data_IF_800339796504
#
_entry.id   IF_800339796504
#
_cell.length_a   1.000
_cell.length_b   1.000
_cell.length_c   1.000
_cell.angle_alpha   90.00
_cell.angle_beta   90.00
_cell.angle_gamma   90.00
#
_symmetry.space_group_name_H-M   'P 1'
#
loop_
_entity.id
_entity.type
_entity.pdbx_description
1 polymer ?
#
# COMPACT_ATOMS: atom_id res chain seq x y z
N UNK A 1 -74.80 -59.37 -27.50
CA UNK A 1 -75.62 -58.76 -26.85
C UNK A 1 -75.55 -58.08 -25.46
N UNK A 2 -75.98 -56.81 -25.19
CA UNK A 2 -75.73 -56.28 -24.55
C UNK A 2 -75.82 -56.65 -22.68
N UNK A 3 -75.08 -56.70 -22.11
CA UNK A 3 -75.21 -56.08 -20.29
C UNK A 3 -73.97 -56.47 -19.84
N UNK A 4 -73.26 -55.43 -19.08
CA UNK A 4 -72.53 -55.31 -17.73
C UNK A 4 -72.68 -54.69 -16.79
N UNK A 5 -73.51 -55.49 -15.95
CA UNK A 5 -73.51 -54.44 -14.24
C UNK A 5 -72.78 -54.68 -13.41
N UNK A 6 -72.35 -53.27 -13.01
CA UNK A 6 -71.95 -53.01 -11.32
C UNK A 6 -71.85 -53.74 -10.10
N UNK A 7 -70.81 -53.59 -9.48
CA UNK A 7 -70.61 -53.06 -8.48
C UNK A 7 -71.08 -54.06 -7.08
N UNK A 8 -70.07 -54.72 -5.97
CA UNK A 8 -69.85 -54.60 -5.06
C UNK A 8 -68.65 -54.97 -3.94
N UNK A 9 -68.27 -54.10 -2.76
CA UNK A 9 -67.76 -54.19 -1.79
C UNK A 9 -67.13 -54.64 -0.66
N UNK A 10 -65.64 -54.52 -0.45
CA UNK A 10 -65.16 -55.05 0.49
C UNK A 10 -64.44 -54.85 1.32
N UNK A 11 -64.58 -54.56 2.87
CA UNK A 11 -63.45 -53.33 3.59
C UNK A 11 -62.96 -55.28 4.65
N UNK A 12 -61.59 -55.50 5.42
CA UNK A 12 -61.30 -56.16 6.34
C UNK A 12 -60.38 -55.97 6.69
N UNK A 13 -59.33 -55.44 7.33
CA UNK A 13 -58.54 -55.18 8.63
C UNK A 13 -56.88 -56.51 8.83
N UNK A 14 -55.91 -55.52 8.74
CA UNK A 14 -55.16 -56.55 9.98
C UNK A 14 -53.71 -56.36 8.82
N UNK A 15 -52.52 -56.29 9.52
CA UNK A 15 -51.91 -55.68 10.79
C UNK A 15 -50.54 -56.36 10.88
N UNK A 16 -49.67 -55.49 10.41
CA UNK A 16 -48.17 -55.46 10.73
C UNK A 16 -47.05 -56.30 10.32
N UNK A 17 -46.24 -56.48 9.35
CA UNK A 17 -44.97 -57.22 9.37
C UNK A 17 -44.45 -57.17 7.70
N UNK A 18 -43.31 -56.15 7.93
CA UNK A 18 -41.69 -56.59 7.23
C UNK A 18 -41.93 -56.83 5.89
N UNK A 19 -42.50 -56.03 5.32
CA UNK A 19 -42.34 -56.25 3.43
C UNK A 19 -41.23 -55.49 2.67
N UNK A 20 -39.65 -56.34 2.75
CA UNK A 20 -38.94 -55.22 1.89
C UNK A 20 -39.60 -54.93 0.84
N UNK A 21 -38.95 -53.69 -0.34
CA UNK A 21 -39.04 -53.25 -1.39
C UNK A 21 -38.13 -52.03 -1.72
N UNK A 22 -36.80 -52.44 -2.32
CA UNK A 22 -35.74 -52.06 -3.22
C UNK A 22 -35.28 -50.43 -2.71
N UNK A 23 -34.42 -50.03 -2.08
CA UNK A 23 -34.05 -48.00 -1.87
C UNK A 23 -33.58 -47.96 -3.45
N UNK A 24 -34.61 -47.70 -4.25
CA UNK A 24 -34.43 -47.02 -5.67
C UNK A 24 -33.05 -46.86 -5.85
N UNK A 25 -32.33 -47.58 -6.61
CA UNK A 25 -31.01 -46.91 -7.19
C UNK A 25 -31.08 -46.34 -8.56
N UNK A 26 -30.30 -44.95 -8.51
CA UNK A 26 -30.35 -44.54 -9.76
C UNK A 26 -30.91 -43.37 -10.10
N UNK A 27 -31.58 -42.32 -9.86
CA UNK A 27 -31.60 -41.00 -10.82
C UNK A 27 -30.26 -39.87 -10.82
N UNK A 28 -29.14 -40.09 -11.18
CA UNK A 28 -28.37 -39.45 -11.31
C UNK A 28 -28.64 -38.98 -12.78
N UNK A 29 -28.45 -37.87 -13.22
CA UNK A 29 -28.57 -37.14 -14.34
C UNK A 29 -27.72 -37.31 -15.60
N UNK A 30 -28.10 -38.22 -16.81
CA UNK A 30 -27.52 -38.58 -17.44
C UNK A 30 -26.96 -37.30 -18.22
N UNK A 31 -27.99 -36.32 -18.05
CA UNK A 31 -27.19 -34.85 -19.00
C UNK A 31 -28.28 -34.31 -18.46
N UNK A 32 -27.50 -32.74 -18.80
CA UNK A 32 -28.40 -31.52 -18.58
C UNK A 32 -27.30 -30.71 -19.82
N UNK A 33 -28.75 -30.17 -20.49
CA UNK A 33 -28.60 -29.21 -21.45
C UNK A 33 -28.75 -27.87 -21.28
N UNK A 34 -28.37 -26.80 -20.58
CA UNK A 34 -29.00 -25.36 -20.57
C UNK A 34 -28.03 -24.82 -21.14
N UNK A 35 -28.84 -23.80 -21.43
CA UNK A 35 -28.86 -22.53 -22.39
C UNK A 35 -28.14 -21.18 -21.40
N UNK A 36 -26.64 -21.55 -21.56
CA UNK A 36 -26.02 -20.48 -21.06
C UNK A 36 -25.95 -19.59 -22.09
N UNK A 37 -25.59 -18.05 -22.05
CA UNK A 37 -25.11 -17.51 -22.94
C UNK A 37 -23.63 -16.90 -22.34
N UNK A 38 -22.82 -17.17 -23.19
CA UNK A 38 -21.24 -16.87 -23.27
C UNK A 38 -21.29 -15.41 -24.00
N UNK A 39 -20.35 -14.35 -23.27
CA UNK A 39 -19.94 -13.51 -24.32
C UNK A 39 -18.57 -12.97 -23.74
N UNK A 40 -17.74 -13.09 -24.83
CA UNK A 40 -16.13 -12.85 -25.11
C UNK A 40 -15.79 -11.87 -25.66
N UNK A 41 -15.25 -10.83 -25.66
CA UNK A 41 -14.70 -9.51 -26.22
C UNK A 41 -13.47 -9.70 -26.04
N UNK A 42 -12.88 -9.07 -27.03
CA UNK A 42 -11.35 -8.99 -27.25
C UNK A 42 -10.75 -7.13 -26.84
N UNK A 43 -10.29 -6.82 -25.60
CA UNK A 43 -9.98 -5.36 -25.51
C UNK A 43 -8.47 -5.29 -26.30
N UNK A 44 -8.20 -3.94 -26.07
CA UNK A 44 -6.97 -2.95 -26.47
C UNK A 44 -6.31 -3.39 -24.93
N UNK A 45 -4.96 -3.37 -24.96
CA UNK A 45 -3.97 -3.46 -23.61
C UNK A 45 -4.35 -2.75 -22.62
N UNK A 46 -5.25 -1.26 -22.44
CA UNK A 46 -5.57 -0.42 -21.72
C UNK A 46 -6.36 -0.94 -20.66
N UNK A 47 -7.57 -1.47 -21.60
CA UNK A 47 -8.87 -1.97 -21.39
C UNK A 47 -8.95 -3.16 -21.07
N UNK A 48 -7.85 -4.35 -21.32
CA UNK A 48 -7.84 -5.75 -20.60
C UNK A 48 -7.70 -6.08 -19.55
N UNK A 49 -8.21 -6.98 -18.92
CA UNK A 49 -8.33 -7.54 -17.67
C UNK A 49 -6.50 -7.26 -16.81
N UNK A 50 -6.14 -7.66 -18.01
CA UNK A 50 -4.30 -7.34 -17.42
C UNK A 50 -4.30 -6.13 -18.12
N UNK A 51 -4.22 -4.53 -17.23
CA UNK A 51 -4.18 -3.46 -18.07
C UNK A 51 -2.68 -3.38 -18.29
N UNK A 52 -1.92 -2.81 -19.59
CA UNK A 52 -1.00 -2.50 -19.66
C UNK A 52 -1.15 -0.64 -20.77
N UNK A 53 -0.80 -0.25 -20.03
CA UNK A 53 -0.42 1.28 -20.29
C UNK A 53 0.56 2.28 -20.45
N UNK A 54 1.22 3.98 -20.40
CA UNK A 54 2.05 4.78 -20.51
C UNK A 54 2.05 4.12 -18.67
N UNK A 55 3.33 4.62 -18.12
CA UNK A 55 3.43 4.84 -16.85
C UNK A 55 3.49 6.06 -16.33
N UNK A 56 2.10 6.75 -15.96
CA UNK A 56 1.61 7.98 -15.52
C UNK A 56 3.09 9.05 -14.94
N UNK A 57 3.16 10.18 -15.48
CA UNK A 57 3.95 11.44 -14.91
C UNK A 57 6.12 10.92 -15.18
N UNK A 58 6.03 9.92 -16.00
CA UNK A 58 7.33 9.73 -16.47
C UNK A 58 7.17 10.12 -17.66
N UNK A 59 8.75 10.65 -18.19
CA UNK A 59 9.67 11.32 -19.44
C UNK A 59 9.46 10.23 -20.11
N UNK A 60 9.77 8.89 -19.69
CA UNK A 60 10.38 7.38 -20.60
C UNK A 60 9.08 6.97 -21.08
N UNK A 61 7.49 7.50 -20.45
CA UNK A 61 6.20 7.07 -20.94
C UNK A 61 6.36 7.18 -22.29
N UNK A 62 7.44 8.08 -23.42
CA UNK A 62 7.48 8.87 -24.76
C UNK A 62 7.90 7.71 -25.60
N UNK A 63 8.44 6.85 -25.13
CA UNK A 63 8.69 5.16 -25.65
C UNK A 63 8.00 4.19 -25.80
N UNK A 64 6.73 4.68 -25.22
CA UNK A 64 5.24 3.63 -25.29
C UNK A 64 4.72 4.22 -26.17
N UNK A 65 4.14 3.12 -27.52
CA UNK A 65 3.09 3.63 -27.89
C UNK A 65 1.81 2.44 -27.98
N UNK A 66 1.23 2.55 -29.28
CA UNK A 66 -0.21 1.50 -29.24
C UNK A 66 -0.50 1.26 -30.69
N UNK A 67 -0.21 0.09 -31.21
CA UNK A 67 -0.72 -0.08 -32.60
C UNK A 67 -2.01 -0.25 -32.99
N UNK A 68 -2.59 -0.37 -33.70
CA UNK A 68 -3.76 0.38 -34.28
C UNK A 68 -4.41 -1.09 -33.97
N UNK A 69 -4.57 -1.84 -33.43
CA UNK A 69 -5.00 -2.88 -32.61
C UNK A 69 -5.50 -2.66 -31.26
N UNK A 70 -4.27 -1.97 -30.39
CA UNK A 70 -4.34 -0.93 -29.15
C UNK A 70 -3.52 -1.58 -28.54
N UNK A 71 -2.07 -2.49 -28.79
CA UNK A 71 -1.24 -3.27 -28.21
C UNK A 71 0.04 -2.41 -28.08
N UNK A 72 -0.01 -2.59 -26.78
CA UNK A 72 1.06 -1.72 -26.13
C UNK A 72 2.77 -2.07 -27.03
N UNK A 73 3.64 -1.02 -27.16
CA UNK A 73 4.67 -1.38 -27.27
C UNK A 73 5.51 -0.16 -27.81
N UNK A 74 6.90 -0.93 -26.67
CA UNK A 74 8.05 -0.30 -26.66
C UNK A 74 8.83 0.20 -27.76
N UNK A 75 9.02 1.40 -28.07
CA UNK A 75 9.67 1.77 -29.39
C UNK A 75 10.74 2.54 -29.09
N UNK A 76 11.89 2.56 -29.45
CA UNK A 76 13.27 2.67 -29.12
C UNK A 76 13.99 2.56 -30.25
N UNK A 77 13.73 3.22 -31.57
CA UNK A 77 14.18 2.93 -32.55
C UNK A 77 13.74 4.73 -33.23
N UNK A 78 14.13 4.00 -35.19
CA UNK A 78 14.41 5.13 -35.60
C UNK A 78 12.90 5.73 -36.18
N UNK A 79 11.68 4.74 -35.61
CA UNK A 79 10.41 5.38 -36.24
C UNK A 79 9.84 6.00 -34.55
N UNK A 80 10.78 6.05 -33.94
CA UNK A 80 10.19 6.94 -32.25
C UNK A 80 11.54 8.29 -32.04
N UNK A 81 11.47 8.96 -32.91
CA UNK A 81 13.06 9.84 -32.94
C UNK A 81 12.24 11.34 -31.65
N UNK A 82 13.69 11.20 -30.68
CA UNK A 82 13.87 12.42 -30.06
C UNK A 82 13.40 13.24 -30.79
N UNK A 83 13.15 14.46 -30.36
CA UNK A 83 12.61 15.82 -30.97
C UNK A 83 14.45 16.75 -31.24
N UNK A 84 15.77 16.24 -30.60
CA UNK A 84 17.29 16.30 -30.77
C UNK A 84 17.91 15.12 -31.69
N UNK A 85 17.29 14.47 -32.22
CA UNK A 85 17.74 13.46 -33.09
C UNK A 85 18.44 12.10 -32.88
N UNK A 86 17.40 12.01 -31.59
CA UNK A 86 18.10 10.51 -31.30
C UNK A 86 16.95 9.55 -31.56
N UNK A 87 17.55 8.24 -32.30
CA UNK A 87 17.02 7.11 -32.85
C UNK A 87 17.06 5.63 -32.16
N UNK A 88 17.44 5.67 -31.35
CA UNK A 88 17.54 4.59 -30.19
C UNK A 88 18.76 4.47 -29.07
N UNK A 89 18.80 3.29 -28.89
CA UNK A 89 19.94 3.07 -28.22
C UNK A 89 21.65 2.90 -28.70
N UNK A 90 22.50 3.26 -27.56
CA UNK A 90 23.98 3.06 -27.84
C UNK A 90 24.34 1.62 -28.63
N UNK A 91 24.90 1.32 -28.84
CA UNK A 91 25.70 0.42 -29.23
C UNK A 91 27.37 0.35 -28.17
N UNK A 92 27.19 -1.23 -27.68
CA UNK A 92 27.90 -1.39 -26.77
C UNK A 92 27.83 -0.40 -25.67
N UNK A 93 26.65 -0.18 -25.11
CA UNK A 93 26.62 0.11 -23.64
C UNK A 93 25.58 -0.54 -22.83
N UNK A 94 25.22 -0.07 -21.59
CA UNK A 94 24.54 0.17 -20.97
C UNK A 94 23.24 1.50 -20.82
N UNK A 95 22.24 0.90 -20.81
CA UNK A 95 21.22 2.20 -20.58
C UNK A 95 20.27 1.64 -20.07
N UNK A 96 19.49 3.22 -18.84
CA UNK A 96 18.31 2.40 -17.96
C UNK A 96 17.51 3.35 -18.59
N UNK A 97 16.20 2.61 -18.53
CA UNK A 97 15.00 3.46 -19.04
C UNK A 97 13.92 3.50 -17.74
N UNK A 98 14.31 4.12 -16.64
CA UNK A 98 12.88 4.41 -15.71
C UNK A 98 11.58 4.43 -16.02
N UNK A 99 10.54 3.34 -15.08
CA UNK A 99 9.23 3.49 -15.52
C UNK A 99 8.56 4.28 -17.01
N UNK A 100 8.76 3.27 -17.84
CA UNK A 100 8.57 3.42 -19.00
C UNK A 100 7.08 2.74 -19.42
N UNK A 101 6.27 1.86 -19.36
CA UNK A 101 5.50 1.51 -19.33
C UNK A 101 4.73 0.87 -17.58
N UNK A 102 3.31 0.67 -17.32
CA UNK A 102 2.65 -0.12 -16.38
C UNK A 102 1.89 -0.78 -17.05
N UNK A 103 2.04 -1.86 -15.77
CA UNK A 103 0.69 -3.01 -16.02
C UNK A 103 -0.22 -3.05 -14.40
N UNK A 104 -1.09 -3.16 -14.70
CA UNK A 104 -2.59 -2.72 -14.17
C UNK A 104 -3.62 -4.40 -14.08
N UNK A 105 -3.57 -4.84 -12.70
CA UNK A 105 -4.60 -5.65 -12.50
C UNK A 105 -5.89 -5.37 -12.71
N UNK A 106 -6.24 -5.12 -13.81
CA UNK A 106 -8.15 -4.59 -13.53
C UNK A 106 -8.82 -5.51 -13.64
N UNK A 107 -8.27 -7.03 -13.10
CA UNK A 107 -9.01 -8.05 -13.48
C UNK A 107 -10.12 -8.42 -12.02
N UNK A 108 -10.41 -9.52 -11.76
CA UNK A 108 -11.14 -10.39 -10.68
C UNK A 108 -10.75 -10.72 -9.21
N UNK A 109 -9.26 -10.72 -9.47
CA UNK A 109 -8.33 -11.75 -7.95
C UNK A 109 -7.04 -11.29 -8.47
N UNK A 110 -6.57 -11.00 -7.27
CA UNK A 110 -4.69 -10.87 -7.18
C UNK A 110 -4.35 -12.26 -8.22
N UNK A 111 -2.94 -11.17 -9.21
CA UNK A 111 -2.25 -12.23 -10.09
C UNK A 111 -0.63 -11.98 -9.56
N UNK A 112 -0.03 -12.69 -9.88
CA UNK A 112 1.64 -12.70 -9.89
C UNK A 112 2.07 -12.53 -11.21
N UNK A 113 2.27 -11.22 -11.41
CA UNK A 113 3.48 -10.61 -12.56
C UNK A 113 4.93 -11.00 -12.71
N UNK A 114 5.30 -11.29 -14.40
CA UNK A 114 6.11 -11.39 -14.58
C UNK A 114 6.77 -11.24 -16.03
N UNK A 115 7.60 -10.78 -16.77
CA UNK A 115 8.29 -10.28 -17.62
C UNK A 115 9.23 -11.53 -18.37
N UNK A 116 9.11 -12.14 -19.09
CA UNK A 116 10.15 -12.94 -19.90
C UNK A 116 10.31 -12.74 -21.32
N UNK A 117 11.79 -11.93 -21.53
CA UNK A 117 12.18 -12.02 -23.16
C UNK A 117 13.31 -12.95 -23.39
N UNK A 118 13.11 -13.52 -24.31
CA UNK A 118 14.00 -14.44 -24.81
C UNK A 118 15.25 -13.61 -25.51
N UNK A 119 16.41 -14.20 -25.16
CA UNK A 119 17.47 -13.62 -26.32
C UNK A 119 17.34 -13.40 -27.70
N UNK A 120 18.07 -12.78 -28.47
CA UNK A 120 17.60 -13.18 -30.15
C UNK A 120 18.83 -14.16 -30.27
N UNK A 121 19.13 -14.92 -31.40
CA UNK A 121 20.53 -15.90 -31.57
C UNK A 121 21.96 -14.60 -31.60
N UNK A 122 21.36 -13.98 -31.93
CA UNK A 122 22.80 -13.02 -32.29
C UNK A 122 23.02 -12.27 -30.67
N UNK A 123 22.63 -12.24 -30.02
CA UNK A 123 22.40 -11.54 -28.33
C UNK A 123 22.95 -12.69 -27.89
N UNK A 124 22.04 -13.57 -27.76
CA UNK A 124 22.58 -14.98 -26.69
C UNK A 124 23.90 -15.53 -26.99
N UNK A 125 24.77 -15.92 -28.28
CA UNK A 125 26.00 -15.26 -28.38
C UNK A 125 26.85 -14.74 -27.89
N UNK A 126 26.53 -13.83 -26.93
CA UNK A 126 27.37 -12.98 -26.25
C UNK A 126 27.08 -12.90 -24.64
N UNK A 127 26.22 -13.21 -24.63
CA UNK A 127 25.25 -13.39 -23.17
C UNK A 127 25.73 -14.63 -22.88
N UNK A 128 25.30 -15.80 -23.28
CA UNK A 128 25.83 -17.20 -22.69
C UNK A 128 27.48 -17.43 -22.54
N UNK A 129 28.27 -16.52 -22.51
CA UNK A 129 29.81 -16.38 -22.25
C UNK A 129 30.08 -15.77 -20.36
N UNK A 130 30.96 -16.49 -19.78
CA UNK A 130 31.84 -15.81 -18.82
C UNK A 130 32.37 -14.25 -18.66
N UNK A 131 31.76 -13.42 -19.61
CA UNK A 131 32.10 -12.03 -19.41
C UNK A 131 30.47 -11.27 -19.15
N UNK A 132 29.41 -11.55 -19.40
CA UNK A 132 27.92 -10.96 -18.94
C UNK A 132 26.96 -11.84 -19.07
N UNK A 133 26.76 -12.39 -18.46
CA UNK A 133 26.08 -13.99 -18.44
C UNK A 133 25.09 -13.65 -17.68
N UNK A 134 25.47 -12.92 -16.67
CA UNK A 134 24.58 -12.45 -15.46
C UNK A 134 23.44 -11.44 -15.98
N UNK A 135 23.54 -10.74 -16.80
CA UNK A 135 22.84 -9.84 -17.97
C UNK A 135 22.20 -10.32 -19.03
N UNK A 136 20.74 -10.18 -19.15
CA UNK A 136 20.06 -10.52 -20.38
C UNK A 136 20.46 -9.28 -20.74
N UNK A 137 19.94 -9.10 -22.52
CA UNK A 137 20.12 -8.19 -23.32
C UNK A 137 19.26 -7.11 -23.61
N UNK A 138 18.13 -7.30 -22.63
CA UNK A 138 16.46 -6.20 -22.31
C UNK A 138 16.41 -7.21 -20.89
N UNK A 139 16.14 -6.09 -20.06
CA UNK A 139 15.91 -6.81 -18.70
C UNK A 139 14.41 -6.03 -18.48
N UNK A 140 13.62 -6.21 -17.21
CA UNK A 140 12.46 -5.44 -16.98
C UNK A 140 12.90 -5.16 -15.18
N UNK A 141 12.67 -3.98 -15.02
CA UNK A 141 12.67 -3.62 -13.24
C UNK A 141 11.40 -2.89 -12.99
N UNK A 142 11.24 -2.94 -11.46
CA UNK A 142 10.46 -2.23 -10.82
C UNK A 142 11.06 -0.66 -11.12
N UNK A 143 10.17 0.57 -11.19
CA UNK A 143 10.22 1.89 -10.87
C UNK A 143 11.71 2.49 -11.44
N UNK A 144 12.32 2.94 -10.56
CA UNK A 144 13.51 3.63 -10.40
C UNK A 144 14.88 2.49 -9.93
N UNK A 145 14.47 1.64 -9.26
CA UNK A 145 15.56 0.39 -8.87
C UNK A 145 15.84 -0.53 -9.64
N UNK A 146 17.10 -0.20 -10.62
CA UNK A 146 17.47 -1.58 -11.66
C UNK A 146 18.01 -2.60 -10.76
N UNK A 147 17.87 -2.83 -9.56
CA UNK A 147 18.20 -3.89 -8.77
C UNK A 147 16.53 -4.92 -8.08
N UNK A 148 15.58 -4.44 -8.60
CA UNK A 148 14.54 -5.11 -8.30
C UNK A 148 13.77 -5.65 -9.91
N UNK A 149 14.21 -6.59 -10.04
CA UNK A 149 14.16 -7.62 -11.83
C UNK A 149 13.00 -7.86 -11.51
N UNK A 150 11.90 -7.71 -12.62
CA UNK A 150 11.19 -8.30 -12.58
C UNK A 150 10.73 -9.69 -13.46
N UNK A 151 10.99 -10.74 -12.62
CA UNK A 151 11.31 -12.70 -14.07
C UNK A 151 10.66 -13.34 -12.87
N UNK A 152 10.36 -14.16 -13.68
CA UNK A 152 9.86 -15.47 -12.68
C UNK A 152 10.39 -16.21 -11.48
N UNK A 153 11.19 -16.05 -11.52
CA UNK A 153 12.03 -16.08 -10.18
C UNK A 153 11.63 -14.78 -8.97
N UNK A 154 11.41 -13.96 -9.38
CA UNK A 154 10.77 -12.40 -8.50
C UNK A 154 9.34 -11.91 -9.10
N UNK A 155 8.29 -12.64 -9.21
CA UNK A 155 7.29 -12.31 -9.51
C UNK A 155 6.27 -11.49 -8.42
N UNK A 156 5.99 -9.78 -9.55
CA UNK A 156 5.17 -9.22 -8.40
C UNK A 156 3.65 -9.91 -8.33
N UNK A 157 2.82 -9.61 -7.66
CA UNK A 157 1.47 -9.60 -6.17
C UNK A 157 1.40 -8.68 -6.98
N UNK A 158 -0.23 -8.43 -7.83
CA UNK A 158 -0.75 -7.18 -8.42
C UNK A 158 -2.11 -7.51 -7.36
N UNK A 159 -2.98 -6.72 -6.44
CA UNK A 159 -4.33 -6.45 -5.72
C UNK A 159 -4.63 -6.09 -7.14
N UNK A 160 -6.27 -6.58 -7.55
CA UNK A 160 -7.18 -5.79 -8.07
C UNK A 160 -7.49 -4.39 -7.94
N UNK A 161 -6.93 -3.52 -9.05
CA UNK A 161 -6.67 -2.24 -8.94
C UNK A 161 -5.77 -1.63 -8.80
N UNK A 162 -4.34 -2.43 -8.35
CA UNK A 162 -3.03 -2.28 -8.49
C UNK A 162 -2.31 -2.23 -9.84
N UNK A 163 -1.49 -1.13 -9.91
CA UNK A 163 -0.49 -0.96 -10.54
C UNK A 163 0.57 -0.82 -10.06
N UNK A 164 1.66 -1.36 -10.97
CA UNK A 164 3.01 -0.82 -11.51
C UNK A 164 3.37 -0.43 -12.31
N UNK A 165 4.65 0.42 -12.46
CA UNK A 165 5.47 0.90 -13.50
C UNK A 165 6.60 -0.05 -13.93
N UNK A 166 7.28 -0.38 -14.79
CA UNK A 166 8.17 -1.06 -15.31
C UNK A 166 9.48 -0.14 -15.82
N UNK A 167 10.56 -0.64 -15.04
CA UNK A 167 11.76 0.53 -16.49
C UNK A 167 12.05 -0.88 -17.32
N UNK A 168 13.12 -0.43 -18.19
CA UNK A 168 13.63 -1.25 -18.72
C UNK A 168 15.31 -1.04 -18.62
N UNK A 169 16.15 -1.87 -18.64
CA UNK A 169 17.35 -2.37 -18.63
C UNK A 169 17.74 -2.73 -20.51
N UNK A 170 18.72 -2.17 -21.04
CA UNK A 170 19.38 -2.49 -22.20
C UNK A 170 20.67 -2.74 -22.16
N UNK A 171 21.77 -3.85 -22.25
CA UNK A 171 22.75 -4.09 -22.64
C UNK A 171 23.03 -4.22 -24.17
N UNK A 172 24.25 -3.66 -24.57
CA UNK A 172 24.10 -3.94 -26.27
C UNK A 172 25.71 -4.31 -26.43
N UNK A 173 26.07 -4.88 -25.11
CA UNK A 173 27.75 -5.25 -25.46
C UNK A 173 28.00 -5.95 -26.60
N UNK A 174 29.07 -5.85 -27.09
CA UNK A 174 29.90 -6.56 -28.20
C UNK A 174 28.97 -6.87 -29.47
N UNK A 175 27.65 -6.39 -29.56
CA UNK A 175 26.44 -5.97 -30.31
C UNK A 175 26.99 -5.01 -31.30
N UNK A 176 26.34 -4.92 -32.67
CA UNK A 176 26.69 -3.42 -33.67
C UNK A 176 25.33 -3.27 -33.73
N UNK A 177 25.28 -2.10 -34.49
CA UNK A 177 24.14 -1.44 -34.53
C UNK A 177 23.15 -2.10 -35.78
N UNK A 178 21.76 -2.19 -36.01
CA UNK A 178 21.15 -3.08 -36.89
C UNK A 178 20.97 -4.27 -35.96
N UNK A 179 21.51 -5.03 -34.61
CA UNK A 179 21.33 -6.16 -34.29
C UNK A 179 20.05 -6.61 -33.54
N UNK A 180 19.41 -7.39 -33.34
CA UNK A 180 17.99 -7.88 -32.70
C UNK A 180 18.69 -8.32 -31.01
N UNK A 181 17.77 -7.68 -30.00
CA UNK A 181 17.97 -7.78 -29.24
C UNK A 181 17.78 -9.20 -28.35
N UNK A 182 16.05 -9.41 -28.67
CA UNK A 182 14.94 -9.90 -27.75
C UNK A 182 15.00 -11.18 -29.62
N UNK A 183 14.30 -11.79 -29.29
CA UNK A 183 13.83 -13.07 -29.95
C UNK A 183 12.31 -12.65 -30.75
N UNK A 184 12.01 -12.83 -32.26
CA UNK A 184 10.78 -12.39 -32.87
C UNK A 184 10.39 -11.06 -32.87
N UNK A 185 11.00 -10.16 -31.98
CA UNK A 185 10.76 -8.92 -30.84
C UNK A 185 9.30 -8.96 -30.46
N UNK A 186 9.31 -10.01 -29.58
CA UNK A 186 8.29 -10.77 -28.68
C UNK A 186 8.60 -10.37 -27.33
N UNK A 187 7.91 -10.18 -26.36
CA UNK A 187 8.28 -10.12 -24.83
C UNK A 187 6.58 -10.71 -24.15
N UNK A 188 7.12 -11.47 -23.09
CA UNK A 188 5.80 -11.94 -22.79
C UNK A 188 5.65 -11.81 -21.52
N UNK A 189 4.37 -10.90 -20.84
CA UNK A 189 4.20 -10.47 -19.78
C UNK A 189 3.24 -11.89 -19.46
N UNK A 190 3.24 -12.34 -18.41
CA UNK A 190 2.42 -13.08 -17.41
C UNK A 190 2.14 -12.49 -16.27
N UNK A 191 0.71 -13.27 -15.86
CA UNK A 191 -0.15 -12.55 -14.83
C UNK A 191 -0.86 -14.44 -14.57
N UNK A 192 -0.90 -14.55 -13.37
CA UNK A 192 -0.92 -16.03 -12.96
C UNK A 192 -1.69 -15.66 -11.83
N UNK A 193 -3.00 -16.41 -11.65
CA UNK A 193 -3.44 -16.65 -9.87
C UNK A 193 -3.14 -17.71 -9.23
N UNK A 194 -2.70 -18.55 -9.83
CA UNK A 194 -2.42 -19.86 -9.35
C UNK A 194 -0.47 -20.13 -9.48
N UNK A 195 0.28 -19.35 -9.49
CA UNK A 195 1.36 -18.75 -9.30
C UNK A 195 1.74 -18.98 -7.55
N UNK A 196 1.93 -19.49 -7.16
CA UNK A 196 3.25 -19.38 -6.08
C UNK A 196 3.88 -18.42 -5.68
N UNK A 197 3.41 -17.61 -4.83
CA UNK A 197 4.34 -16.22 -4.64
C UNK A 197 5.06 -17.18 -3.63
N UNK A 198 6.54 -17.30 -3.36
CA UNK A 198 7.08 -17.47 -2.67
C UNK A 198 6.61 -17.73 -1.42
N UNK A 199 6.49 -19.14 -0.96
CA UNK A 199 5.17 -19.29 -0.41
C UNK A 199 5.73 -19.01 1.31
N UNK A 200 5.72 -17.97 1.44
CA UNK A 200 5.76 -17.68 3.13
C UNK A 200 4.73 -16.55 3.47
N UNK A 201 4.53 -16.37 4.83
CA UNK A 201 3.78 -15.19 5.03
C UNK A 201 4.60 -13.86 4.90
N UNK A 202 6.04 -13.99 4.66
CA UNK A 202 6.73 -12.87 4.64
C UNK A 202 7.87 -13.51 4.17
N UNK A 203 8.14 -11.86 3.15
CA UNK A 203 9.01 -12.09 1.62
C UNK A 203 10.06 -11.10 1.81
N UNK A 204 11.29 -11.15 1.94
CA UNK A 204 12.38 -10.08 1.57
C UNK A 204 12.67 -10.14 0.33
N UNK A 205 11.50 -9.03 -0.67
CA UNK A 205 11.73 -9.25 -1.71
C UNK A 205 12.96 -8.20 -3.07
N UNK A 206 13.87 -7.39 -1.74
CA UNK A 206 14.88 -7.23 -2.16
C UNK A 206 15.95 -8.41 -2.58
N UNK A 207 15.79 -9.02 -1.95
CA UNK A 207 16.73 -10.47 -1.27
C UNK A 207 16.30 -11.77 -1.89
N UNK A 208 14.69 -11.82 -2.64
CA UNK A 208 14.36 -13.17 -3.06
C UNK A 208 14.27 -14.40 -2.03
N UNK A 209 14.14 -13.82 -0.51
CA UNK A 209 14.10 -14.70 0.53
C UNK A 209 13.15 -14.64 0.93
N UNK A 210 12.36 -16.10 1.44
CA UNK A 210 10.89 -16.39 2.22
C UNK A 210 11.22 -16.55 3.81
N UNK A 211 10.41 -16.20 4.82
CA UNK A 211 10.71 -15.65 6.17
C UNK A 211 9.15 -16.64 6.42
N UNK A 212 9.02 -17.14 7.73
CA UNK A 212 7.83 -17.79 8.80
C UNK A 212 7.48 -16.51 9.37
N UNK A 213 7.43 -15.49 9.36
CA UNK A 213 7.12 -14.22 10.28
C UNK A 213 8.31 -13.04 10.02
N UNK A 214 7.68 -12.10 10.44
CA UNK A 214 8.32 -10.93 9.93
C UNK A 214 9.44 -9.91 10.48
N UNK A 215 9.82 -10.70 11.83
CA UNK A 215 10.93 -10.39 12.60
C UNK A 215 11.76 -11.37 12.57
N UNK A 216 11.79 -12.74 11.74
CA UNK A 216 12.82 -13.48 10.80
C UNK A 216 13.19 -12.63 9.61
N UNK A 217 12.23 -12.30 9.02
CA UNK A 217 12.44 -11.22 7.19
C UNK A 217 13.43 -9.91 7.97
N UNK A 218 13.08 -9.27 9.15
CA UNK A 218 14.51 -7.72 9.51
C UNK A 218 15.28 -8.52 10.32
N UNK A 219 15.49 -9.67 10.97
CA UNK A 219 16.61 -10.05 11.27
C UNK A 219 17.68 -10.30 10.31
N UNK A 220 17.05 -11.30 9.07
CA UNK A 220 17.96 -11.56 7.80
C UNK A 220 18.30 -10.08 6.97
N UNK A 221 17.49 -8.99 6.89
CA UNK A 221 17.51 -8.06 6.01
C UNK A 221 18.78 -7.22 6.09
N UNK A 222 19.35 -6.28 5.22
CA UNK A 222 20.14 -5.21 5.05
C UNK A 222 19.29 -4.05 4.54
N UNK A 223 20.10 -2.68 4.85
CA UNK A 223 19.39 -1.78 4.84
C UNK A 223 19.06 -1.35 3.35
N UNK A 224 17.92 -1.04 3.27
CA UNK A 224 17.38 -0.57 1.73
C UNK A 224 16.60 -2.10 1.49
N UNK A 225 16.50 -3.07 1.92
CA UNK A 225 15.19 -4.29 1.38
C UNK A 225 14.00 -3.99 1.66
N UNK A 226 13.71 -4.41 0.79
CA UNK A 226 12.04 -4.14 0.66
C UNK A 226 11.49 -5.70 1.35
N UNK A 227 10.44 -5.40 2.29
CA UNK A 227 9.67 -6.66 3.47
C UNK A 227 8.45 -6.47 2.88
N UNK A 228 8.16 -7.83 2.05
CA UNK A 228 6.48 -8.08 1.84
C UNK A 228 5.67 -8.70 2.98
N UNK A 229 5.01 -8.59 3.35
CA UNK A 229 4.25 -9.25 4.66
C UNK A 229 2.56 -9.74 3.95
N UNK A 230 2.59 -10.70 4.17
CA UNK A 230 1.09 -11.25 3.27
C UNK A 230 0.58 -12.23 4.41
N UNK A 231 0.15 -12.10 5.46
CA UNK A 231 -0.38 -12.39 6.23
C UNK A 231 0.16 -11.53 7.72
N UNK A 232 -1.21 -11.59 8.83
CA UNK A 232 -1.13 -11.51 10.02
C UNK A 232 -0.04 -12.11 11.00
N UNK A 233 0.64 -10.67 11.26
CA UNK A 233 1.65 -11.21 12.21
C UNK A 233 1.09 -10.76 13.59
N UNK A 234 2.10 -11.42 14.76
CA UNK A 234 1.80 -11.00 16.49
C UNK A 234 3.16 -10.98 16.76
N UNK A 235 3.11 -10.15 17.64
CA UNK A 235 4.52 -9.89 18.46
C UNK A 235 4.91 -8.20 17.80
N UNK A 236 5.81 -7.46 18.97
CA UNK A 236 5.99 -6.15 18.43
C UNK A 236 6.67 -6.23 17.15
N UNK A 237 6.69 -5.14 16.40
CA UNK A 237 7.82 -5.36 15.00
C UNK A 237 8.66 -4.18 15.59
N UNK A 238 10.08 -4.93 15.63
CA UNK A 238 11.28 -3.96 15.48
C UNK A 238 11.81 -3.65 14.80
N UNK A 239 11.67 -2.48 14.00
CA UNK A 239 12.13 -2.09 12.64
C UNK A 239 13.75 -1.32 12.89
N UNK A 240 14.70 -2.09 13.53
CA UNK A 240 16.32 -1.78 13.59
C UNK A 240 17.17 -1.39 12.24
N UNK A 241 15.94 -1.38 11.24
CA UNK A 241 17.41 -1.25 9.93
C UNK A 241 16.52 -0.17 8.87
N UNK A 242 17.14 0.41 8.08
CA UNK A 242 16.44 1.27 7.07
C UNK A 242 16.01 0.15 6.18
N UNK A 243 14.68 0.22 6.37
CA UNK A 243 13.95 -0.68 5.40
C UNK A 243 12.33 -0.37 5.30
N UNK A 244 12.14 -1.13 4.12
CA UNK A 244 10.63 -0.68 3.68
C UNK A 244 9.77 -2.10 3.93
N UNK A 245 8.76 -1.66 5.06
CA UNK A 245 8.09 -2.98 5.14
C UNK A 245 6.71 -2.49 4.84
N UNK A 246 5.92 -3.40 3.84
CA UNK A 246 4.91 -3.08 2.68
C UNK A 246 4.07 -4.47 3.20
N UNK A 247 2.84 -4.14 3.90
CA UNK A 247 1.66 -4.91 4.18
C UNK A 247 0.79 -5.30 2.35
N UNK A 248 0.73 -6.87 1.81
CA UNK A 248 0.18 -6.93 0.93
C UNK A 248 -1.08 -7.78 1.35
N UNK A 249 -2.38 -6.99 1.09
CA UNK A 249 -3.73 -7.34 1.39
C UNK A 249 -4.17 -6.70 2.46
N UNK A 250 -3.77 -5.78 2.93
CA UNK A 250 -3.47 -5.06 4.50
C UNK A 250 -3.81 -5.87 5.57
N UNK A 251 -2.47 -6.85 5.97
CA UNK A 251 -2.30 -7.54 6.88
C UNK A 251 -2.40 -7.21 8.17
N UNK A 252 -2.85 -7.59 9.23
CA UNK A 252 -2.74 -6.95 11.51
C UNK A 252 -1.35 -7.37 11.33
N UNK A 253 -0.40 -6.22 11.96
CA UNK A 253 0.36 -6.11 12.49
C UNK A 253 -0.36 -6.09 14.49
N UNK A 254 -0.52 -7.46 15.12
CA UNK A 254 -1.40 -7.16 16.29
C UNK A 254 -1.05 -6.60 17.43
N UNK A 255 0.72 -6.03 17.45
CA UNK A 255 1.11 -5.66 19.03
C UNK A 255 2.06 -4.77 18.33
N UNK A 256 1.34 -3.84 17.39
CA UNK A 256 2.15 -2.83 17.07
C UNK A 256 3.55 -2.89 16.15
N UNK A 257 4.41 -1.54 16.04
CA UNK A 257 5.29 -1.17 15.27
C UNK A 257 6.67 -0.22 16.20
N UNK A 258 7.88 -0.77 16.48
CA UNK A 258 8.85 0.56 16.64
C UNK A 258 10.11 0.47 16.12
N UNK A 259 9.83 1.93 15.78
CA UNK A 259 11.28 2.43 15.03
C UNK A 259 12.29 2.89 15.59
N UNK A 260 13.03 2.30 14.84
CA UNK A 260 14.30 2.28 15.78
C UNK A 260 15.57 2.56 14.68
N UNK A 261 15.60 2.52 13.81
CA UNK A 261 16.03 3.39 12.53
C UNK A 261 15.98 3.89 11.94
N UNK A 262 16.53 5.00 11.22
CA UNK A 262 16.55 5.88 10.13
C UNK A 262 15.47 5.59 8.66
N UNK A 263 15.60 6.45 8.35
CA UNK A 263 14.88 6.10 6.62
C UNK A 263 13.77 4.67 6.63
N UNK A 264 13.06 4.48 7.40
CA UNK A 264 12.00 3.61 7.41
C UNK A 264 10.96 3.73 7.12
N UNK A 265 10.11 2.77 5.77
CA UNK A 265 8.75 3.16 5.33
C UNK A 265 8.21 1.79 5.94
N UNK A 266 6.90 2.19 6.57
CA UNK A 266 5.60 1.42 7.21
C UNK A 266 4.37 1.70 6.35
N UNK A 267 3.72 0.82 5.30
CA UNK A 267 2.53 0.84 4.44
C UNK A 267 1.87 -0.16 4.03
N UNK A 268 0.55 -0.19 4.76
CA UNK A 268 -0.57 -1.02 3.74
C UNK A 268 -0.79 -1.81 4.39
N UNK A 269 -0.93 -1.71 6.65
CA UNK A 269 -1.32 -2.79 7.47
C UNK A 269 -2.49 -2.25 7.98
N UNK A 270 -2.85 -3.07 8.78
CA UNK A 270 -3.59 -2.79 10.13
C UNK A 270 -2.52 -3.08 11.09
N UNK A 271 -2.67 -2.15 11.82
CA UNK A 271 -1.76 -1.66 13.14
C UNK A 271 -2.54 -1.56 13.96
N UNK A 272 -2.45 -2.76 15.10
CA UNK A 272 -3.21 -2.59 16.51
C UNK A 272 -2.39 -2.59 17.82
N UNK A 273 -2.12 -1.81 18.97
CA UNK A 273 -1.63 -2.52 19.96
C UNK A 273 -2.82 -3.29 20.79
N UNK A 274 -2.57 -4.66 20.76
CA UNK A 274 -3.72 -5.78 21.37
C UNK A 274 -3.24 -5.21 23.03
N UNK A 275 -2.46 -4.53 23.56
CA UNK A 275 -1.76 -4.49 25.12
C UNK A 275 -1.03 -5.77 25.55
N UNK A 276 -0.93 -6.60 24.75
CA UNK A 276 -0.38 -8.19 25.16
C UNK A 276 1.26 -7.69 25.07
N UNK A 277 1.99 -6.77 24.28
CA UNK A 277 3.07 -6.96 24.67
C UNK A 277 3.47 -5.47 25.82
N UNK A 278 4.55 -6.32 26.31
CA UNK A 278 5.00 -5.49 27.69
C UNK A 278 5.69 -4.20 27.22
N UNK A 279 4.99 -3.51 27.56
CA UNK A 279 5.50 -1.78 27.34
C UNK A 279 4.96 -1.06 25.97
N UNK A 280 3.82 -1.47 25.51
CA UNK A 280 3.50 -1.47 24.09
C UNK A 280 1.92 -0.66 25.23
N UNK A 281 2.06 0.95 24.59
CA UNK A 281 0.99 2.08 25.07
C UNK A 281 0.69 2.52 23.59
N UNK A 282 1.50 2.15 22.37
CA UNK A 282 1.24 2.54 21.43
C UNK A 282 1.06 1.17 20.16
N UNK A 283 0.01 1.92 18.92
CA UNK A 283 0.29 1.14 17.27
C UNK A 283 1.87 1.18 16.85
N UNK A 284 2.03 2.88 17.01
CA UNK A 284 3.25 3.01 16.26
C UNK A 284 4.16 3.56 16.53
N UNK A 285 5.20 3.46 17.48
CA UNK A 285 5.88 4.07 18.30
C UNK A 285 7.58 4.73 17.55
N UNK A 286 7.79 5.81 17.80
CA UNK A 286 8.91 6.46 16.91
C UNK A 286 9.86 6.67 18.03
N UNK A 287 11.02 5.88 18.17
CA UNK A 287 12.43 5.85 19.51
C UNK A 287 12.98 6.97 18.98
N UNK A 288 13.61 8.00 20.26
CA UNK A 288 13.90 9.17 19.94
C UNK A 288 15.24 9.25 19.17
N UNK A 289 15.12 10.15 17.90
CA UNK A 289 16.46 11.08 17.46
C UNK A 289 15.96 9.49 15.97
N UNK A 290 15.53 9.15 15.53
CA UNK A 290 14.60 8.86 14.82
C UNK A 290 14.41 9.42 13.41
N UNK A 291 15.19 9.86 11.80
CA UNK A 291 15.30 10.55 11.05
C UNK A 291 14.73 10.01 9.54
N UNK A 292 13.81 10.74 8.73
CA UNK A 292 13.05 10.30 7.29
C UNK A 292 12.10 8.54 7.72
N UNK A 293 11.54 9.11 8.05
CA UNK A 293 9.98 7.76 8.22
C UNK A 293 8.83 8.55 7.55
N UNK A 294 8.83 7.24 6.93
CA UNK A 294 7.03 7.37 6.40
C UNK A 294 6.22 6.37 7.01
N UNK A 295 4.99 6.62 7.54
CA UNK A 295 3.91 6.03 7.90
C UNK A 295 2.72 5.82 7.08
N UNK A 296 2.32 5.32 6.17
CA UNK A 296 1.38 5.49 5.08
C UNK A 296 0.32 4.37 4.60
N UNK A 297 -0.70 4.45 4.61
CA UNK A 297 -1.75 3.56 3.49
C UNK A 297 -2.23 2.74 4.70
N UNK A 298 -1.87 3.18 6.23
CA UNK A 298 -2.33 2.42 7.62
C UNK A 298 -3.40 2.79 8.12
N UNK A 299 -4.66 1.56 8.26
CA UNK A 299 -4.91 1.53 9.62
C UNK A 299 -4.60 1.35 11.17
N UNK A 300 -4.36 2.40 11.84
CA UNK A 300 -3.99 2.81 13.07
C UNK A 300 -4.79 2.62 14.18
N UNK A 301 -4.81 1.50 15.27
CA UNK A 301 -5.67 1.45 16.14
C UNK A 301 -5.32 1.06 17.71
N UNK A 302 -5.38 2.22 18.72
CA UNK A 302 -4.79 1.68 19.76
C UNK A 302 -5.56 2.26 20.94
N UNK A 303 -5.51 1.63 22.32
CA UNK A 303 -5.70 1.86 23.47
C UNK A 303 -4.85 3.12 24.38
N UNK A 304 -4.27 3.47 23.67
CA UNK A 304 -3.78 4.92 24.46
C UNK A 304 -2.92 5.26 23.16
N UNK A 305 -1.56 5.63 22.63
CA UNK A 305 -1.55 6.63 21.33
C UNK A 305 -1.32 6.00 20.00
N UNK A 306 -2.32 6.13 18.82
CA UNK A 306 -2.18 5.77 17.80
C UNK A 306 -0.59 5.46 17.15
N UNK A 307 0.07 6.39 16.97
CA UNK A 307 1.49 7.02 17.35
C UNK A 307 2.48 8.15 17.83
N UNK A 308 3.14 7.07 17.99
CA UNK A 308 4.33 8.36 19.25
C UNK A 308 5.19 7.92 19.34
N UNK A 309 5.92 9.85 19.35
CA UNK A 309 7.14 9.69 19.78
C UNK A 309 7.01 10.54 21.22
N UNK A 310 7.63 9.93 22.55
CA UNK A 310 7.43 10.24 24.06
C UNK A 310 8.44 10.91 24.32
N UNK A 311 9.60 10.90 24.31
CA UNK A 311 11.23 11.57 24.31
C UNK A 311 11.52 12.71 23.65
N UNK A 312 11.75 14.04 24.14
CA UNK A 312 12.37 14.69 23.53
C UNK A 312 14.11 14.76 23.52
N UNK A 313 14.46 13.20 23.74
CA UNK A 313 15.85 12.83 24.46
C UNK A 313 17.01 13.75 23.32
N UNK A 314 16.81 12.96 22.18
CA UNK A 314 17.16 13.58 21.06
C UNK A 314 16.27 13.85 20.05
N UNK A 315 16.36 14.79 18.72
CA UNK A 315 15.51 15.67 17.61
C UNK A 315 15.12 14.14 17.06
N UNK A 316 13.88 14.14 17.10
CA UNK A 316 12.87 13.14 15.63
C UNK A 316 12.72 14.45 14.53
N UNK A 317 13.10 13.69 13.48
CA UNK A 317 13.62 14.29 11.99
C UNK A 317 12.53 14.21 11.01
N UNK A 318 12.37 14.76 9.80
CA UNK A 318 11.95 14.45 8.66
C UNK A 318 10.10 13.19 8.71
N UNK A 319 9.87 13.50 9.35
CA UNK A 319 8.58 12.42 9.67
C UNK A 319 7.60 12.79 8.98
N UNK A 320 6.97 11.97 7.46
CA UNK A 320 5.74 11.47 7.20
C UNK A 320 4.95 10.90 7.41
N UNK A 321 3.49 11.29 7.82
CA UNK A 321 2.40 10.31 9.08
C UNK A 321 1.52 11.02 7.24
N UNK A 322 1.21 9.50 6.24
CA UNK A 322 0.19 10.01 5.22
C UNK A 322 -0.77 9.33 4.78
N UNK A 323 -2.13 9.72 4.30
CA UNK A 323 -3.03 8.76 4.05
C UNK A 323 -3.25 7.48 4.97
N UNK A 324 -3.54 8.08 6.38
CA UNK A 324 -3.40 6.78 7.33
C UNK A 324 -5.05 7.40 8.26
N UNK A 325 -5.98 6.03 8.59
CA UNK A 325 -7.09 5.92 9.13
C UNK A 325 -6.38 5.63 10.45
N UNK A 326 -6.40 6.46 11.80
CA UNK A 326 -5.72 6.63 12.89
C UNK A 326 -7.42 6.89 13.84
N UNK A 327 -7.40 5.53 14.85
CA UNK A 327 -8.14 5.72 15.73
C UNK A 327 -7.94 5.55 16.74
N UNK A 328 -8.07 6.40 18.19
CA UNK A 328 -7.44 6.27 19.54
C UNK A 328 -9.26 5.62 20.34
N UNK A 329 -8.77 4.73 20.64
CA UNK A 329 -9.99 4.05 21.54
C UNK A 329 -9.65 4.53 23.18
N UNK A 330 -8.91 4.96 23.57
CA UNK A 330 -7.97 5.23 24.73
C UNK A 330 -9.08 5.85 25.78
N UNK A 331 -8.75 6.29 27.35
CA UNK A 331 -9.83 6.84 28.33
C UNK A 331 -8.74 8.02 28.92
N UNK A 332 -9.26 8.99 28.97
CA UNK A 332 -8.87 10.61 29.88
C UNK A 332 -7.35 10.74 29.63
N UNK A 333 -7.03 11.85 29.12
CA UNK A 333 -5.96 12.68 28.60
C UNK A 333 -4.42 12.63 28.02
N UNK A 334 -5.02 11.59 26.85
CA UNK A 334 -4.14 11.16 25.94
C UNK A 334 -3.90 11.94 24.43
N UNK A 335 -3.40 11.97 23.75
CA UNK A 335 -3.11 12.68 22.10
C UNK A 335 -2.65 11.30 21.29
N UNK A 336 -3.68 11.04 20.37
CA UNK A 336 -4.10 10.55 19.46
C UNK A 336 -2.59 10.47 18.92
N UNK A 337 -2.53 11.28 18.33
CA UNK A 337 -1.08 11.97 17.42
C UNK A 337 -0.03 11.91 18.34
N UNK A 338 1.28 12.10 18.96
CA UNK A 338 1.67 12.81 19.72
C UNK A 338 3.58 12.67 19.05
N UNK A 339 3.97 13.63 18.83
CA UNK A 339 5.68 14.32 18.64
C UNK A 339 5.96 15.06 19.25
N UNK A 340 6.61 14.66 20.11
CA UNK A 340 7.35 15.28 21.41
C UNK A 340 8.59 16.03 21.17
N UNK A 341 8.87 17.16 21.89
CA UNK A 341 9.93 18.34 21.57
C UNK A 341 9.96 19.01 23.15
N UNK A 342 10.86 20.03 23.11
CA UNK A 342 11.72 20.77 24.25
C UNK A 342 10.48 21.32 25.39
N UNK A 343 9.42 21.81 24.92
CA UNK A 343 8.16 22.04 26.00
C UNK A 343 7.64 21.11 27.21
N UNK A 344 7.28 19.62 26.45
CA UNK A 344 7.74 19.11 27.44
C UNK A 344 8.58 18.52 28.30
N UNK A 345 9.86 18.39 27.99
CA UNK A 345 11.16 17.96 28.33
C UNK A 345 11.78 18.66 29.25
N UNK A 346 13.06 18.27 29.73
CA UNK A 346 14.07 18.57 30.61
C UNK A 346 14.73 19.76 30.28
N UNK A 347 15.57 21.15 30.69
CA UNK A 347 16.15 22.13 29.98
C UNK A 347 17.20 21.43 28.64
N UNK A 348 17.01 20.23 28.43
CA UNK A 348 18.56 19.75 27.41
C UNK A 348 17.34 18.86 25.77
N UNK A 349 15.93 19.39 26.37
CA UNK A 349 14.83 18.88 25.26
C UNK A 349 15.63 19.63 24.02
N UNK A 350 15.15 18.34 22.82
CA UNK A 350 15.06 19.08 21.52
C UNK A 350 14.10 18.63 21.01
N UNK A 351 13.36 19.76 20.01
CA UNK A 351 12.59 19.74 19.50
C UNK A 351 12.46 18.49 17.99
N UNK A 352 11.51 18.33 17.85
CA UNK A 352 11.31 17.41 16.74
C UNK A 352 11.23 17.94 15.41
N UNK A 353 12.15 18.04 13.89
CA UNK A 353 12.13 19.08 12.92
C UNK A 353 11.48 18.42 11.92
N UNK A 354 10.58 19.26 11.02
CA UNK A 354 10.16 18.97 9.74
C UNK A 354 9.08 18.01 9.78
N UNK A 355 7.72 17.95 10.94
CA UNK A 355 7.00 16.89 10.95
C UNK A 355 5.81 17.33 9.40
N UNK A 356 5.93 15.99 9.56
CA UNK A 356 4.26 16.21 7.81
C UNK A 356 3.13 15.23 8.72
N UNK A 357 2.14 15.76 8.39
CA UNK A 357 0.90 14.92 8.67
C UNK A 357 -0.30 15.59 7.52
N UNK A 358 -0.13 14.55 6.71
CA UNK A 358 -0.51 14.93 5.73
C UNK A 358 -1.63 13.64 5.12
N UNK A 359 -3.12 14.24 4.81
CA UNK A 359 -4.40 13.37 4.11
C UNK A 359 -4.77 12.23 5.23
N UNK A 360 -4.76 12.20 6.47
CA UNK A 360 -5.06 11.47 7.67
C UNK A 360 -6.34 11.64 8.05
N UNK A 361 -6.95 10.67 8.46
CA UNK A 361 -8.59 10.89 8.91
C UNK A 361 -8.20 10.24 10.49
N UNK A 362 -8.23 11.20 11.66
CA UNK A 362 -7.72 11.16 12.99
C UNK A 362 -9.22 11.04 13.75
N UNK A 363 -9.18 10.04 14.25
CA UNK A 363 -10.59 10.07 15.36
C UNK A 363 -10.09 9.53 16.67
N UNK A 364 -11.23 9.42 17.72
CA UNK A 364 -11.32 9.13 19.13
C UNK A 364 -12.86 8.59 19.42
N UNK A 365 -12.54 7.66 20.31
CA UNK A 365 -13.80 7.33 20.88
C UNK A 365 -14.13 8.13 22.56
N UNK A 366 -13.39 8.54 23.41
CA UNK A 366 -12.96 9.54 24.57
C UNK A 366 -11.97 9.85 24.79
N UNK A 367 -11.61 11.10 24.72
CA UNK A 367 -10.18 11.76 25.34
C UNK A 367 -10.15 12.13 26.60
N UNK A 368 -11.15 12.33 27.01
CA UNK A 368 -11.83 13.09 28.85
C UNK A 368 -10.25 13.94 28.88
N UNK A 369 -9.92 14.98 28.33
CA UNK A 369 -9.26 16.06 28.99
C UNK A 369 -8.21 16.17 27.73
N UNK A 370 -7.77 15.05 27.27
CA UNK A 370 -6.95 15.07 25.59
C UNK A 370 -6.56 15.65 24.62
N UNK A 371 -6.31 15.25 23.17
CA UNK A 371 -6.16 16.26 22.69
C UNK A 371 -6.16 15.15 21.01
N UNK A 372 -6.69 15.51 19.85
CA UNK A 372 -6.30 13.90 18.67
C UNK A 372 -4.98 14.55 18.46
N UNK A 373 -4.10 15.22 18.04
CA UNK A 373 -3.14 15.66 17.91
C UNK A 373 -1.95 16.78 18.67
N UNK A 374 -0.89 16.19 19.35
CA UNK A 374 -0.10 16.97 19.47
C UNK A 374 1.28 16.91 18.87
N UNK A 375 1.47 18.14 18.54
CA UNK A 375 2.97 18.41 17.58
C UNK A 375 3.66 19.58 18.25
N UNK A 376 4.97 19.00 19.04
CA UNK A 376 6.02 19.69 19.53
C UNK A 376 7.42 20.10 18.57
N UNK A 377 7.05 20.63 17.60
CA UNK A 377 8.12 20.65 16.54
C UNK A 377 8.45 22.28 15.91
N UNK A 378 9.32 22.03 14.89
CA UNK A 378 10.12 23.27 14.34
C UNK A 378 10.03 22.76 13.05
N UNK A 379 8.78 23.30 12.29
CA UNK A 379 8.72 22.98 10.80
C UNK A 379 8.11 21.86 10.40
N UNK A 380 7.56 21.76 9.16
CA UNK A 380 6.80 20.83 8.70
C UNK A 380 4.88 21.31 8.80
N UNK A 381 3.91 20.39 7.86
CA UNK A 381 3.12 20.59 7.41
C UNK A 381 1.84 19.83 8.31
N UNK A 382 0.88 20.45 8.37
CA UNK A 382 -0.44 19.75 9.12
C UNK A 382 -1.33 19.82 7.69
N UNK A 383 -1.77 19.16 6.91
CA UNK A 383 -2.25 19.74 5.86
C UNK A 383 -3.12 18.58 5.04
N UNK A 384 -4.67 18.71 4.52
CA UNK A 384 -5.36 17.68 4.09
C UNK A 384 -6.34 16.92 5.05
N UNK A 385 -5.99 17.03 6.48
CA UNK A 385 -6.18 16.02 6.94
C UNK A 385 -8.10 15.88 8.10
N UNK A 386 -8.63 15.04 8.15
CA UNK A 386 -9.72 15.14 8.67
C UNK A 386 -9.68 14.28 9.80
N UNK A 387 -10.18 15.25 10.74
CA UNK A 387 -10.17 15.48 11.99
C UNK A 387 -11.72 14.85 12.42
N UNK A 388 -11.87 13.55 13.02
CA UNK A 388 -13.39 13.65 13.57
C UNK A 388 -13.45 13.57 14.83
N UNK A 389 -14.60 13.66 15.04
CA UNK A 389 -15.45 14.78 16.31
C UNK A 389 -14.87 14.29 17.90
N UNK A 390 -13.98 13.90 18.38
CA UNK A 390 -14.14 13.14 20.05
C UNK A 390 -14.97 13.53 20.64
N UNK A 391 -15.70 12.82 21.58
CA UNK A 391 -16.91 13.05 22.53
C UNK A 391 -15.88 14.09 23.70
N UNK A 392 -15.25 15.07 23.15
CA UNK A 392 -14.51 16.11 24.67
C UNK A 392 -14.60 17.33 24.30
N UNK A 393 -14.54 17.75 25.49
CA UNK A 393 -14.37 19.43 25.63
C UNK A 393 -12.89 19.98 25.75
N UNK A 394 -11.95 19.34 25.04
CA UNK A 394 -10.58 19.23 25.02
C UNK A 394 -10.28 18.90 23.84
N UNK A 395 -9.39 19.57 23.32
CA UNK A 395 -9.56 19.71 21.27
C UNK A 395 -9.02 19.10 20.48
N UNK A 396 -8.64 19.20 19.59
CA UNK A 396 -8.10 18.43 17.91
C UNK A 396 -6.93 18.98 18.19
N UNK A 397 -6.13 19.88 18.34
CA UNK A 397 -4.72 20.26 18.03
C UNK A 397 -4.42 21.01 19.36
N UNK A 398 -3.23 20.32 19.40
CA UNK A 398 -1.74 20.91 20.26
C UNK A 398 -1.18 21.39 19.20
N UNK A 399 -0.18 22.74 19.70
CA UNK A 399 0.55 22.88 18.33
C UNK A 399 2.04 23.68 19.33
N UNK A 400 3.17 23.32 19.19
CA UNK A 400 4.39 24.33 19.71
C UNK A 400 5.69 23.98 18.94
N UNK A 401 6.43 25.34 18.74
CA UNK A 401 7.09 25.22 17.68
C UNK A 401 6.39 26.19 16.58
N UNK A 402 7.99 26.74 16.15
CA UNK A 402 7.91 27.84 15.09
C UNK A 402 7.52 26.96 13.23
N UNK A 403 7.07 27.85 12.32
CA UNK A 403 7.58 27.14 11.13
C UNK A 403 6.01 25.53 10.33
N UNK A 404 5.43 26.07 11.60
CA UNK A 404 4.31 24.47 11.05
C UNK A 404 2.93 25.48 10.10
N UNK A 405 2.86 24.69 8.79
CA UNK A 405 1.93 25.18 8.38
C UNK A 405 0.53 24.20 8.25
N UNK A 406 -0.56 24.91 8.27
CA UNK A 406 -1.92 24.44 9.15
C UNK A 406 -3.02 24.86 8.56
N UNK A 407 -3.09 24.12 7.07
CA UNK A 407 -4.23 24.36 6.10
C UNK A 407 -5.03 23.62 5.23
N UNK A 408 -5.90 23.16 5.03
CA UNK A 408 -6.84 22.39 4.16
C UNK A 408 -7.39 21.45 4.82
N UNK A 409 -7.33 21.54 5.97
CA UNK A 409 -8.04 20.42 7.13
C UNK A 409 -9.43 20.41 6.97
N UNK A 410 -9.92 19.46 7.29
CA UNK A 410 -11.46 19.64 7.99
C UNK A 410 -11.12 19.17 9.57
N UNK A 411 -12.31 19.69 9.90
CA UNK A 411 -12.57 19.82 11.17
C UNK A 411 -13.87 19.47 12.00
N UNK A 412 -13.94 18.27 12.40
CA UNK A 412 -15.85 17.97 12.59
C UNK A 412 -15.77 17.84 14.03
N UNK A 413 -16.99 18.63 14.90
CA UNK A 413 -17.33 18.29 16.28
C UNK A 413 -18.59 19.56 16.69
N UNK A 414 -19.41 18.91 17.90
CA UNK A 414 -20.35 19.54 18.23
C UNK A 414 -20.13 20.40 18.93
N UNK A 415 -18.48 20.21 19.53
CA UNK A 415 -18.03 21.33 21.32
C UNK A 415 -16.81 21.39 20.63
N UNK A 416 -16.61 22.03 19.43
CA UNK A 416 -14.71 22.35 19.19
C UNK A 416 -14.73 23.70 19.96
N UNK A 417 -15.34 23.90 21.57
CA UNK A 417 -15.11 25.58 22.07
C UNK A 417 -13.84 26.36 22.24
N UNK A 418 -13.67 26.71 23.14
CA UNK A 418 -12.50 27.67 23.14
C UNK A 418 -10.79 27.05 23.29
N UNK A 419 -11.28 26.04 23.78
CA UNK A 419 -9.72 24.84 24.05
C UNK A 419 -9.73 23.60 22.68
N UNK A 420 -10.70 24.39 21.80
CA UNK A 420 -10.48 23.11 20.80
C UNK A 420 -9.07 22.91 19.75
N UNK A 421 -8.43 24.32 19.45
CA UNK A 421 -6.91 24.45 19.21
C UNK A 421 -6.23 24.83 20.73
N UNK A 422 -4.95 24.76 20.52
CA UNK A 422 -3.59 25.21 21.59
C UNK A 422 -2.63 25.52 21.16
N UNK A 423 -2.02 26.77 20.63
CA UNK A 423 -1.25 27.06 19.72
C UNK A 423 -0.40 27.84 20.45
N UNK A 424 1.02 27.51 20.67
CA UNK A 424 2.25 27.99 21.77
C UNK A 424 3.51 27.96 20.77
N UNK A 425 3.36 29.20 19.82
CA UNK A 425 4.43 29.73 18.95
C UNK A 425 5.24 30.85 19.40
N UNK A 426 6.64 30.41 19.65
CA UNK A 426 7.30 31.00 21.02
C UNK A 426 8.04 32.14 19.53
N UNK A 427 7.67 32.26 18.28
CA UNK A 427 8.46 32.76 17.33
C UNK A 427 7.68 33.50 16.92
N UNK A 428 6.20 33.24 16.64
CA UNK A 428 4.90 34.13 15.97
C UNK A 428 5.02 34.26 14.54
N UNK A 429 5.55 32.91 13.96
CA UNK A 429 5.20 32.36 12.64
C UNK A 429 4.62 31.60 11.99
N UNK A 430 3.19 31.52 13.19
CA UNK A 430 2.10 31.58 12.21
C UNK A 430 1.27 31.79 14.03
N UNK A 431 -0.21 31.87 13.61
CA UNK A 431 -1.57 32.55 14.71
C UNK A 431 -2.29 31.55 14.60
N UNK A 432 -2.95 31.60 15.70
CA UNK A 432 -4.86 31.04 15.87
C UNK A 432 -5.98 31.40 14.90
N UNK A 433 -5.64 32.42 14.43
CA UNK A 433 -6.47 32.83 13.74
C UNK A 433 -5.94 32.90 12.15
N UNK A 434 -4.73 32.42 11.78
CA UNK A 434 -4.70 31.98 10.60
C UNK A 434 -5.22 30.40 10.40
N UNK A 435 -4.60 29.76 11.43
CA UNK A 435 -5.07 28.19 11.28
C UNK A 435 -6.65 28.52 11.23
N UNK A 436 -7.47 29.03 11.92
CA UNK A 436 -8.36 29.48 11.88
C UNK A 436 -9.42 29.60 10.58
N UNK A 437 -8.35 30.48 9.62
CA UNK A 437 -8.82 30.86 8.46
C UNK A 437 -8.43 30.33 7.49
N UNK A 438 -7.48 29.42 7.66
CA UNK A 438 -6.98 28.07 6.24
C UNK A 438 -7.40 27.22 6.17
N UNK A 439 -8.67 26.73 7.44
CA UNK A 439 -9.31 25.28 7.60
C UNK A 439 -10.84 25.81 7.53
N UNK A 440 -11.26 24.36 7.02
CA UNK A 440 -12.61 24.18 7.46
C UNK A 440 -13.66 23.53 8.63
N UNK A 441 -14.55 23.74 9.08
CA UNK A 441 -14.62 23.38 10.13
C UNK A 441 -16.40 23.01 10.36
N UNK A 442 -16.81 22.50 10.91
CA UNK A 442 -18.45 21.84 10.91
C UNK A 442 -19.18 22.94 10.69
N UNK A 443 -20.06 22.87 9.12
CA UNK A 443 -20.90 23.90 9.10
C UNK A 443 -21.63 24.24 10.20
N UNK A 444 -22.21 23.95 11.57
CA UNK A 444 -23.05 24.56 12.57
C UNK A 444 -21.73 25.22 13.76
N UNK A 445 -20.70 25.46 13.37
CA UNK A 445 -19.71 26.50 13.90
C UNK A 445 -19.52 27.59 13.50
N UNK A 446 -19.95 28.85 14.48
CA UNK A 446 -19.15 29.48 13.80
C UNK A 446 -17.65 30.25 14.47
N UNK A 447 -17.02 30.62 13.42
CA UNK A 447 -15.52 31.22 13.61
C UNK A 447 -15.70 32.96 14.15
N UNK A 448 -15.00 33.17 15.49
CA UNK A 448 -15.46 34.54 15.55
C UNK A 448 -13.92 34.91 16.44
N UNK A 449 -13.32 35.36 15.39
CA UNK A 449 -11.94 35.60 16.19
C UNK A 449 -10.94 34.39 16.21
N UNK A 450 -10.53 34.39 17.36
CA UNK A 450 -9.73 33.29 18.21
C UNK A 450 -10.78 32.41 19.27
N UNK A 451 -11.64 32.47 18.55
CA UNK A 451 -12.84 31.68 19.23
C UNK A 451 -13.37 30.61 18.51
N UNK A 452 -14.11 29.50 18.49
CA UNK A 452 -15.12 28.93 17.66
C UNK A 452 -16.06 28.37 18.76
N UNK A 453 -17.47 28.87 17.97
CA UNK A 453 -18.60 28.83 19.14
C UNK A 453 -19.53 27.83 18.30
N UNK A 454 -20.32 26.77 19.20
CA UNK A 454 -21.07 25.88 18.67
C UNK A 454 -22.82 26.93 18.76
N UNK A 455 -23.50 26.53 17.64
CA UNK A 455 -24.87 27.23 17.53
C UNK A 455 -25.83 27.16 18.76
#
# INVERSE_FOLDING_TARGET
>A
MIHMDRRKFLYGIGGSAIGGSALIGSGAFSRIESQRRVKIEVAGDPDAYLGLDRCPTSPNNSYVDFDDSGHLAVEMSEDNPTEEGGQGVNSDSFTWFDDVFQICNQGKQPVSVWIEAEASEEADKYFDSDNYGEYGPVTFYLGDDDEEILSEDNPQLLQVGECLCVGIRVVTKGLKEGQQLVDDDEIVIHADADQELATGPVTNQTQGTTHDDVHDAIDAAKDNDTIKVYEDQSGLVEVDKQLNIVGVGMPTLEDGVNITADNVRVSSFNILDSGDALWAEFAVRLEPGVSGITIEDNSIESDWYAIADESSAQTTSDVTIENNDIFGTAESGVQVVYINGEQSGPPSAEDAENINLIDNTIGANDLDGGLLVGLEADGGEVSGNTFDDPPTDYGHLELWGPNLEVEDNDFFGDNLGTNAFYVRNSDNTYTLSEILGANTFDPTAEVVGDDIRPE
#
